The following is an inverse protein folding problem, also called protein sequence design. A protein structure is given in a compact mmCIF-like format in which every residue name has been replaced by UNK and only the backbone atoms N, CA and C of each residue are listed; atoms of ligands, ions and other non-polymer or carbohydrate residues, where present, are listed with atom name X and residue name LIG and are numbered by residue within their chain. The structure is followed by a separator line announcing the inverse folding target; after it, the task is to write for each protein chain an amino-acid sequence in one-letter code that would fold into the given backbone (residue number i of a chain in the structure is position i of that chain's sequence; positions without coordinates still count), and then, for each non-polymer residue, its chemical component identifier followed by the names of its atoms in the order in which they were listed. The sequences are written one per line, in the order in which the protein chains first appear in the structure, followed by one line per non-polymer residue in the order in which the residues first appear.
data_IF_381564494065
#
_entry.id   IF_381564494065
#
_cell.length_a   1.000
_cell.length_b   1.000
_cell.length_c   1.000
_cell.angle_alpha   90.00
_cell.angle_beta   90.00
_cell.angle_gamma   90.00
#
_symmetry.space_group_name_H-M   'P 1'
#
loop_
_entity.id
_entity.type
_entity.pdbx_description
1 polymer ?
#
# COMPACT_ATOMS: atom_id res chain seq x y z
N UNK A 1 20.72 3.78 12.14
CA UNK A 1 21.19 2.61 13.14
C UNK A 1 20.36 1.34 12.27
N UNK A 2 21.39 0.77 12.09
CA UNK A 2 20.24 -0.60 11.17
C UNK A 2 19.83 -1.84 12.85
N UNK A 3 18.85 -2.13 12.42
CA UNK A 3 18.23 -2.96 13.66
C UNK A 3 17.92 -4.60 12.85
N UNK A 4 18.42 -5.10 12.22
CA UNK A 4 18.25 -6.30 11.52
C UNK A 4 16.96 -6.90 11.46
N UNK A 5 16.13 -5.72 11.03
CA UNK A 5 14.58 -5.90 10.96
C UNK A 5 14.44 -5.92 9.11
N UNK A 6 14.27 -7.27 8.11
CA UNK A 6 13.68 -7.05 7.00
C UNK A 6 12.29 -7.50 7.04
N UNK A 7 11.50 -6.57 6.04
CA UNK A 7 9.80 -6.72 6.33
C UNK A 7 9.47 -6.97 4.43
N UNK A 8 9.68 -8.02 4.27
CA UNK A 8 8.92 -8.45 2.71
C UNK A 8 7.50 -8.44 2.38
N UNK A 9 7.43 -8.19 1.10
CA UNK A 9 5.93 -7.88 0.28
C UNK A 9 5.81 -8.11 -1.03
N UNK A 10 5.57 -8.92 -2.03
CA UNK A 10 5.14 -8.96 -3.32
C UNK A 10 4.05 -9.22 -3.58
N UNK A 11 3.40 -9.55 -4.58
CA UNK A 11 2.91 -10.36 -5.30
C UNK A 11 2.97 -11.92 -6.16
N UNK A 12 3.94 -12.36 -5.45
CA UNK A 12 4.01 -13.73 -5.58
C UNK A 12 3.55 -14.90 -4.94
N UNK A 13 2.79 -14.95 -4.26
CA UNK A 13 1.94 -16.10 -3.43
C UNK A 13 3.21 -16.39 -2.54
N UNK A 14 2.19 -17.34 -2.06
CA UNK A 14 3.65 -18.62 -1.40
C UNK A 14 3.13 -19.78 -1.72
N UNK A 15 2.77 -20.18 -3.15
CA UNK A 15 2.56 -20.97 -3.57
C UNK A 15 3.15 -22.28 -4.14
N UNK A 16 4.64 -21.13 -4.91
CA UNK A 16 5.46 -21.90 -5.20
C UNK A 16 6.57 -21.59 -4.36
N UNK A 17 8.05 -21.95 -4.63
CA UNK A 17 9.53 -21.31 -4.20
C UNK A 17 10.13 -19.84 -4.02
N UNK A 18 9.44 -18.77 -4.78
CA UNK A 18 9.75 -17.51 -4.96
C UNK A 18 10.17 -16.39 -3.63
N UNK A 19 8.96 -16.67 -2.77
CA UNK A 19 9.12 -16.19 -1.54
C UNK A 19 10.14 -16.77 -0.93
N UNK A 20 10.67 -18.38 -0.61
CA UNK A 20 11.06 -19.09 -0.05
C UNK A 20 12.82 -18.83 -0.72
N UNK A 21 12.95 -18.19 -1.49
CA UNK A 21 14.27 -17.95 -2.35
C UNK A 21 14.31 -16.86 -2.10
N UNK A 22 13.62 -16.28 -1.62
CA UNK A 22 14.22 -14.39 -1.46
C UNK A 22 14.64 -14.80 0.17
N UNK A 23 13.87 -15.00 0.62
CA UNK A 23 14.38 -15.45 2.43
C UNK A 23 15.59 -15.98 2.24
N UNK A 24 15.90 -17.22 1.62
CA UNK A 24 17.11 -18.09 1.53
C UNK A 24 18.12 -17.28 1.05
N UNK A 25 18.19 -16.37 0.23
CA UNK A 25 19.45 -14.85 -0.71
C UNK A 25 19.37 -13.75 0.85
N UNK A 26 18.48 -13.45 1.72
CA UNK A 26 18.53 -13.39 2.48
C UNK A 26 19.26 -13.61 3.71
N UNK A 27 19.10 -14.60 4.02
CA UNK A 27 19.86 -15.55 5.34
C UNK A 27 21.12 -15.88 4.64
N UNK A 28 21.59 -15.97 3.70
CA UNK A 28 22.55 -16.66 3.08
C UNK A 28 23.59 -15.14 3.37
N UNK A 29 22.98 -13.61 3.14
CA UNK A 29 23.79 -12.91 3.13
C UNK A 29 24.01 -12.40 4.86
N UNK A 30 22.99 -12.72 6.06
CA UNK A 30 23.32 -12.17 6.97
C UNK A 30 22.16 -13.50 7.60
N UNK A 31 22.90 -14.51 8.35
CA UNK A 31 22.07 -15.62 9.23
C UNK A 31 21.12 -14.86 10.70
N UNK A 32 21.67 -13.65 10.78
CA UNK A 32 20.91 -13.21 12.20
C UNK A 32 19.64 -12.28 12.15
N UNK A 33 19.63 -12.42 10.20
CA UNK A 33 18.67 -11.18 9.83
C UNK A 33 17.12 -11.67 10.82
N UNK A 34 16.45 -10.43 11.07
CA UNK A 34 14.84 -11.16 11.57
C UNK A 34 14.07 -10.78 10.36
N UNK A 35 13.27 -11.96 9.42
CA UNK A 35 12.65 -11.69 8.38
C UNK A 35 11.47 -11.92 8.76
N UNK A 36 10.18 -11.16 8.05
CA UNK A 36 9.17 -11.06 8.01
C UNK A 36 8.36 -10.41 7.45
N UNK A 37 7.05 -11.17 6.90
CA UNK A 37 6.65 -10.72 5.65
C UNK A 37 5.12 -9.90 6.16
N UNK A 38 5.25 -8.59 5.36
CA UNK A 38 4.11 -7.65 5.18
C UNK A 38 2.76 -8.48 4.67
N UNK A 39 2.98 -8.68 3.80
CA UNK A 39 1.88 -9.57 2.61
C UNK A 39 2.70 -10.19 1.62
N UNK A 40 1.83 -11.68 0.98
CA UNK A 40 2.49 -11.78 -0.47
C UNK A 40 1.77 -11.97 -1.23
N UNK A 41 -0.03 -12.12 -0.61
CA UNK A 41 -1.32 -11.82 -1.99
C UNK A 41 -1.64 -10.77 -2.07
N UNK A 42 -0.42 -9.39 -2.63
CA UNK A 42 -0.39 -8.34 -3.51
C UNK A 42 -1.23 -8.96 -4.95
N UNK A 43 -2.43 -8.42 -5.37
CA UNK A 43 -3.25 -8.67 -6.98
C UNK A 43 -1.94 -8.79 -7.85
N UNK A 44 -1.76 -9.99 -8.52
CA UNK A 44 -0.57 -9.50 -9.75
C UNK A 44 -0.49 -8.15 -10.44
N UNK A 45 0.55 -7.99 -10.63
CA UNK A 45 0.58 -6.59 -11.33
C UNK A 45 0.18 -5.31 -10.89
N UNK A 46 -0.41 -5.62 -9.74
CA UNK A 46 -1.49 -4.24 -9.00
C UNK A 46 -0.20 -3.66 -8.39
N UNK A 47 0.94 -2.19 -8.50
CA UNK A 47 1.32 -1.33 -8.08
C UNK A 47 0.73 -0.54 -7.09
N UNK A 48 -0.68 -0.07 -7.44
CA UNK A 48 -1.40 0.62 -6.51
C UNK A 48 -1.82 -0.41 -5.18
N UNK A 49 -1.66 -1.54 -5.12
CA UNK A 49 -2.39 -1.94 -4.14
C UNK A 49 -0.99 -2.45 -2.98
N UNK A 50 0.24 -3.03 -4.01
CA UNK A 50 1.64 -2.95 -3.28
C UNK A 50 1.77 -1.87 -2.62
N UNK A 51 1.57 -0.38 -3.29
CA UNK A 51 1.93 0.66 -2.53
C UNK A 51 1.02 1.19 -1.53
N UNK A 52 -0.09 0.64 -1.42
CA UNK A 52 -1.26 0.73 -0.41
C UNK A 52 -0.70 0.00 0.68
N UNK A 53 -0.88 -1.20 0.79
CA UNK A 53 -0.26 -2.05 1.55
C UNK A 53 1.09 -1.89 2.41
N UNK A 54 2.05 -1.06 1.55
CA UNK A 54 3.27 -0.87 2.28
C UNK A 54 2.77 0.73 3.17
N UNK A 55 2.17 1.60 3.19
CA UNK A 55 1.58 2.61 3.42
C UNK A 55 0.92 2.44 4.54
N UNK A 56 -0.07 1.33 4.79
CA UNK A 56 -0.65 1.05 5.53
C UNK A 56 -0.59 0.29 7.01
N UNK A 57 1.03 -0.14 6.89
CA UNK A 57 1.99 -0.63 7.41
C UNK A 57 3.18 -0.24 7.68
N UNK A 58 3.57 0.68 7.28
CA UNK A 58 4.90 1.44 7.70
C UNK A 58 4.63 1.85 8.86
N UNK A 59 3.86 2.70 9.17
CA UNK A 59 4.37 3.27 10.68
C UNK A 59 4.44 2.28 11.68
N UNK A 60 3.49 1.06 11.68
CA UNK A 60 3.84 0.59 13.04
C UNK A 60 4.98 -0.35 13.19
N UNK A 61 6.14 -0.14 12.04
CA UNK A 61 7.21 -0.39 12.32
C UNK A 61 8.20 0.20 12.85
N UNK A 62 9.10 -0.27 13.53
CA UNK A 62 10.28 0.63 14.05
C UNK A 62 11.22 1.40 13.05
N UNK A 63 11.70 2.58 13.56
CA UNK A 63 12.98 3.30 12.66
C UNK A 63 14.22 2.14 12.62
N UNK A 64 14.61 2.23 11.79
CA UNK A 64 15.90 1.34 10.64
C UNK A 64 15.30 0.11 10.09
N UNK A 65 13.84 -0.22 10.10
CA UNK A 65 13.45 -1.58 9.26
C UNK A 65 13.25 -0.91 8.08
N UNK A 66 14.27 -2.30 7.39
CA UNK A 66 14.36 -2.01 5.94
C UNK A 66 12.96 -2.77 5.31
N UNK A 67 12.10 -2.28 4.41
CA UNK A 67 11.13 -2.86 3.61
C UNK A 67 11.51 -3.27 2.32
N UNK A 68 11.20 -4.48 1.73
CA UNK A 68 11.63 -4.94 0.45
C UNK A 68 9.98 -5.03 -0.39
N UNK A 69 9.86 -4.28 -1.42
CA UNK A 69 8.40 -4.31 -1.83
C UNK A 69 8.25 -4.55 -2.95
N UNK A 70 7.93 -5.51 -3.91
CA UNK A 70 8.39 -5.94 -4.94
C UNK A 70 6.81 -6.72 -6.12
N UNK A 71 6.26 -5.74 -6.19
CA UNK A 71 5.79 -5.70 -7.49
C UNK A 71 5.98 -4.78 -8.69
N UNK A 72 6.50 -6.18 -9.50
CA UNK A 72 7.33 -5.39 -10.83
C UNK A 72 6.86 -6.11 -12.09
N UNK A 73 6.06 -5.56 -12.79
CA UNK A 73 5.61 -6.01 -14.23
C UNK A 73 6.89 -5.39 -15.17
N UNK A 74 7.37 -4.34 -14.84
CA UNK A 74 8.65 -3.96 -15.62
C UNK A 74 9.86 -4.94 -15.38
N UNK A 75 10.11 -5.62 -15.22
CA UNK A 75 11.12 -6.29 -14.46
C UNK A 75 12.12 -6.65 -16.05
N UNK A 76 13.36 -6.05 -15.38
CA UNK A 76 14.19 -6.56 -16.70
C UNK A 76 14.07 -5.43 -17.87
N UNK A 77 12.96 -4.16 -17.50
CA UNK A 77 13.19 -3.15 -18.75
C UNK A 77 14.31 -2.26 -17.85
N UNK A 78 14.05 -1.12 -18.75
CA UNK A 78 14.85 0.14 -18.42
C UNK A 78 14.70 0.84 -16.81
N UNK A 79 13.16 0.66 -16.16
CA UNK A 79 12.72 1.15 -14.82
C UNK A 79 13.90 0.87 -13.51
N UNK A 80 14.15 1.95 -12.81
CA UNK A 80 15.33 1.97 -12.08
C UNK A 80 14.69 1.34 -10.73
N UNK A 81 15.66 0.37 -10.18
CA UNK A 81 15.88 -0.39 -8.99
C UNK A 81 16.00 0.98 -7.43
N UNK A 82 15.27 0.97 -6.45
CA UNK A 82 15.83 2.48 -5.80
C UNK A 82 15.67 1.85 -4.31
N UNK A 83 16.68 2.20 -3.76
CA UNK A 83 16.25 2.19 -1.98
C UNK A 83 15.89 3.70 -1.63
N UNK A 84 14.77 4.21 -0.71
CA UNK A 84 14.29 5.22 -0.13
C UNK A 84 14.50 4.99 1.30
N UNK A 85 14.33 6.70 1.32
CA UNK A 85 14.81 6.71 3.27
C UNK A 85 13.40 7.43 3.25
N UNK A 86 12.26 6.92 4.18
CA UNK A 86 11.21 7.65 5.05
C UNK A 86 11.76 8.76 6.08
N UNK A 87 10.74 9.65 5.95
CA UNK A 87 10.79 10.73 6.86
C UNK A 87 11.16 10.19 8.55
N UNK A 88 10.64 8.76 8.55
CA UNK A 88 10.64 8.20 9.95
C UNK A 88 11.86 7.64 10.51
N UNK A 89 12.93 6.88 9.41
CA UNK A 89 14.22 6.43 9.13
C UNK A 89 13.86 5.55 8.92
N UNK A 90 12.74 4.62 8.31
CA UNK A 90 12.66 3.22 7.77
C UNK A 90 13.04 3.55 5.83
N UNK A 91 13.50 2.34 5.66
CA UNK A 91 13.99 1.97 4.23
C UNK A 91 13.03 1.01 3.66
N UNK A 92 12.98 1.68 2.18
CA UNK A 92 12.18 0.49 0.87
C UNK A 92 13.29 0.60 0.25
N UNK A 93 13.56 -0.71 -0.32
CA UNK A 93 13.65 -1.31 -1.95
C UNK A 93 12.70 -1.49 -2.51
N UNK A 94 12.72 -1.18 -3.38
CA UNK A 94 11.50 -1.56 -4.85
C UNK A 94 12.13 -0.87 -5.75
N UNK A 95 11.55 -1.39 -6.53
CA UNK A 95 11.41 -1.04 -8.37
C UNK A 95 10.59 0.54 -8.07
N UNK A 96 11.36 1.52 -8.62
CA UNK A 96 10.76 3.18 -9.33
C UNK A 96 9.55 3.01 -9.89
N UNK A 97 8.45 2.32 -9.76
CA UNK A 97 7.11 2.35 -11.03
C UNK A 97 6.24 2.50 -10.77
N UNK A 98 5.71 3.78 -8.82
CA UNK A 98 5.17 3.63 -8.53
C UNK A 98 4.78 3.29 -7.26
N UNK A 99 5.17 2.24 -6.63
CA UNK A 99 5.57 1.58 -5.56
C UNK A 99 5.82 2.29 -4.29
N UNK A 100 6.18 4.02 -4.32
CA UNK A 100 6.32 4.29 -3.45
C UNK A 100 5.71 5.81 -3.46
N UNK A 101 4.44 5.63 -4.07
CA UNK A 101 3.37 7.23 -4.29
C UNK A 101 2.74 7.22 -2.63
N UNK A 102 1.86 6.05 -2.53
CA UNK A 102 1.45 6.71 -0.90
C UNK A 102 2.29 7.07 0.26
N UNK A 103 3.62 5.95 0.19
CA UNK A 103 4.68 6.66 0.81
C UNK A 103 5.20 7.68 0.95
N UNK A 104 5.77 8.50 -0.28
CA UNK A 104 6.01 9.91 -0.40
C UNK A 104 4.66 10.85 -0.39
N UNK A 105 3.73 10.60 -0.52
CA UNK A 105 2.65 11.87 -0.22
C UNK A 105 2.03 11.23 1.17
N UNK A 106 1.90 10.42 2.15
CA UNK A 106 1.59 10.38 3.46
C UNK A 106 2.72 10.16 4.31
N UNK A 107 3.92 9.87 4.48
CA UNK A 107 5.12 9.64 5.31
C UNK A 107 5.82 10.57 5.04
N UNK A 108 6.55 10.37 3.57
CA UNK A 108 7.33 11.38 3.43
C UNK A 108 8.64 10.40 3.05
N UNK A 109 9.12 11.19 1.75
CA UNK A 109 10.48 10.28 1.09
C UNK A 109 11.71 11.66 1.45
N UNK A 110 12.77 11.45 2.29
CA UNK A 110 13.87 12.15 2.22
C UNK A 110 15.02 12.16 1.79
N UNK A 111 15.30 10.61 1.26
CA UNK A 111 16.21 10.92 0.05
C UNK A 111 16.01 8.81 -0.91
N UNK A 112 16.26 9.13 -1.86
CA UNK A 112 16.66 8.10 -2.73
C UNK A 112 17.57 8.05 -3.37
N UNK A 113 18.21 6.76 -3.63
CA UNK A 113 19.37 5.75 -4.01
C UNK A 113 19.23 4.87 -5.37
N UNK A 114 19.92 4.84 -6.55
CA UNK A 114 19.41 3.97 -7.28
C UNK A 114 20.84 2.72 -6.90
N UNK A 115 20.20 1.83 -7.13
CA UNK A 115 21.06 0.55 -6.80
C UNK A 115 22.08 0.46 -8.24
N UNK A 116 23.41 0.08 -7.59
CA UNK A 116 23.72 -0.26 -8.27
C UNK A 116 23.95 -1.82 -8.35
N UNK A 117 23.77 -2.14 -9.22
CA UNK A 117 23.21 -3.47 -9.78
C UNK A 117 24.85 -4.17 -9.54
N UNK A 118 25.84 -3.80 -9.80
CA UNK A 118 27.57 -4.21 -10.39
C UNK A 118 27.93 -4.62 -8.88
N UNK A 119 27.25 -3.57 -7.64
CA UNK A 119 27.35 -3.79 -6.41
C UNK A 119 26.74 -4.73 -5.69
N UNK A 120 25.29 -4.04 -5.90
CA UNK A 120 24.09 -4.91 -4.98
C UNK A 120 23.09 -5.64 -5.73
N UNK A 121 23.85 -6.36 -6.72
CA UNK A 121 23.16 -7.93 -7.64
C UNK A 121 24.37 -9.16 -6.71
N UNK A 122 22.88 -10.37 -6.39
CA UNK A 122 23.57 -11.61 -6.32
C UNK A 122 24.59 -12.34 -7.57
N UNK A 123 26.00 -12.54 -6.90
CA UNK A 123 26.82 -12.72 -7.86
C UNK A 123 26.28 -13.84 -8.74
N UNK A 124 26.87 -14.36 -10.01
CA UNK A 124 26.45 -15.31 -11.15
C UNK A 124 25.24 -15.42 -11.47
N UNK A 125 24.30 -14.06 -11.74
CA UNK A 125 22.76 -13.58 -11.80
C UNK A 125 23.00 -13.54 -12.79
N UNK A 126 23.78 -12.60 -13.67
CA UNK A 126 23.67 -11.75 -14.97
C UNK A 126 23.21 -12.68 -15.78
N UNK A 127 22.63 -13.77 -16.11
CA UNK A 127 22.37 -14.13 -17.50
C UNK A 127 20.54 -14.60 -17.19
N UNK A 128 19.92 -14.22 -15.73
CA UNK A 128 18.54 -13.93 -15.77
C UNK A 128 18.08 -12.66 -15.39
N UNK A 129 17.03 -11.86 -16.04
CA UNK A 129 16.67 -10.53 -15.69
C UNK A 129 15.40 -11.06 -15.36
N UNK A 130 14.88 -11.70 -14.80
CA UNK A 130 13.24 -12.20 -14.60
C UNK A 130 13.21 -12.33 -13.40
N UNK A 131 14.14 -12.40 -12.28
CA UNK A 131 13.75 -12.46 -10.76
C UNK A 131 14.59 -11.28 -10.17
N UNK A 132 14.53 -10.11 -10.13
CA UNK A 132 15.28 -9.11 -9.48
C UNK A 132 14.61 -8.78 -8.26
N UNK A 133 12.97 -9.68 -7.93
CA UNK A 133 12.57 -9.86 -6.00
C UNK A 133 14.06 -10.62 -5.43
N UNK A 134 14.48 -11.34 -5.79
CA UNK A 134 15.22 -12.01 -5.56
C UNK A 134 16.85 -11.84 -5.58
N UNK A 135 17.30 -11.43 -6.72
CA UNK A 135 18.77 -10.88 -7.32
C UNK A 135 19.40 -9.55 -6.72
N UNK A 136 18.07 -8.43 -7.08
CA UNK A 136 18.56 -7.31 -6.25
C UNK A 136 17.99 -7.20 -5.66
N UNK A 137 16.20 -6.91 -5.38
CA UNK A 137 15.74 -6.23 -3.77
C UNK A 137 16.01 -7.09 -2.95
N UNK A 138 15.67 -8.50 -2.25
CA UNK A 138 15.99 -9.26 -1.36
C UNK A 138 17.45 -9.52 -0.99
N UNK A 139 18.63 -9.34 -1.82
CA UNK A 139 19.94 -9.31 -1.86
C UNK A 139 20.32 -7.74 -1.14
N UNK A 140 20.22 -6.54 -2.25
CA UNK A 140 20.14 -5.64 -1.71
C UNK A 140 19.78 -5.23 -0.07
N UNK A 141 18.81 -5.01 -0.01
CA UNK A 141 17.53 -5.55 1.36
C UNK A 141 18.30 -5.85 2.49
N UNK A 142 18.90 -7.05 2.52
CA UNK A 142 19.34 -7.58 3.41
C UNK A 142 21.30 -7.72 3.84
N UNK A 143 21.79 -6.80 3.04
CA UNK A 143 22.64 -6.41 3.06
C UNK A 143 23.18 -4.83 3.54
N UNK A 144 21.74 -4.01 3.53
CA UNK A 144 21.12 -2.91 4.05
C UNK A 144 20.73 -3.18 5.33
N UNK A 145 20.33 -4.31 5.64
CA UNK A 145 19.31 -3.95 7.08
C UNK A 145 20.20 -5.21 7.83
N UNK A 146 21.19 -5.62 7.45
CA UNK A 146 22.21 -6.20 8.29
C UNK A 146 23.80 -5.12 8.31
N UNK A 147 23.48 -4.44 7.77
CA UNK A 147 24.84 -3.39 8.38
C UNK A 147 25.56 -3.29 6.66
N UNK A 148 25.70 -4.46 6.29
CA UNK A 148 27.13 -4.94 5.65
C UNK A 148 27.11 -3.61 4.68
N UNK A 149 26.33 -2.71 3.93
CA UNK A 149 26.57 -1.53 3.35
C UNK A 149 25.66 -0.22 4.15
N UNK A 150 25.85 0.70 3.98
CA UNK A 150 25.56 1.98 4.16
C UNK A 150 24.63 2.41 3.08
N UNK A 151 24.10 3.41 3.62
CA UNK A 151 22.69 4.03 2.30
C UNK A 151 23.62 4.99 1.24
N UNK A 152 25.02 5.16 1.26
CA UNK A 152 25.30 5.82 0.22
C UNK A 152 26.32 4.40 -0.18
N UNK A 153 26.53 3.88 -0.38
CA UNK A 153 26.75 2.57 -0.90
C UNK A 153 26.08 1.72 -1.70
N UNK A 154 24.56 2.00 -1.86
CA UNK A 154 23.65 1.61 -2.53
C UNK A 154 23.57 1.89 -3.98
N UNK A 155 24.44 3.34 -4.38
CA UNK A 155 24.48 3.88 -5.56
C UNK A 155 24.48 5.08 -5.54
N UNK A 156 23.95 5.41 -6.83
CA UNK A 156 24.28 7.13 -6.96
C UNK A 156 23.00 7.84 -6.29
N UNK A 157 23.07 8.58 -5.62
CA UNK A 157 21.57 9.63 -5.21
C UNK A 157 20.94 10.24 -6.63
N UNK A 158 19.70 9.93 -6.20
CA UNK A 158 18.58 10.72 -7.04
C UNK A 158 17.36 11.61 -6.03
N UNK A 159 16.89 12.97 -7.51
CA UNK A 159 16.52 13.73 -6.51
C UNK A 159 14.89 13.13 -6.25
N UNK A 160 14.22 13.44 -5.04
CA UNK A 160 12.79 12.34 -4.87
C UNK A 160 11.72 12.80 -5.66
N UNK A 161 12.15 14.32 -6.31
CA UNK A 161 10.94 14.90 -7.56
C UNK A 161 10.96 14.35 -8.31
N UNK A 162 11.81 13.02 -8.23
CA UNK A 162 11.88 12.24 -9.80
C UNK A 162 11.29 10.53 -9.59
N UNK A 163 10.80 10.64 -8.20
CA UNK A 163 10.00 9.11 -7.99
C UNK A 163 8.73 9.52 -8.76
N UNK A 164 8.48 8.13 -9.57
CA UNK A 164 7.39 7.73 -10.43
C UNK A 164 6.14 7.33 -9.81
N UNK A 165 5.16 8.22 -9.91
CA UNK A 165 3.97 8.36 -9.61
C UNK A 165 2.95 7.46 -9.67
N UNK A 166 1.86 7.06 -9.25
CA UNK A 166 0.71 6.45 -9.69
C UNK A 166 -0.42 7.72 -9.60
N UNK A 167 -1.35 7.53 -10.59
CA UNK A 167 -2.71 8.43 -10.18
C UNK A 167 -3.42 7.79 -9.36
N UNK A 168 -3.66 9.00 -8.55
CA UNK A 168 -4.72 8.87 -7.28
C UNK A 168 -5.63 9.78 -7.07
N UNK A 169 -6.85 9.36 -7.17
CA UNK A 169 -7.91 9.72 -7.23
C UNK A 169 -8.03 11.01 -6.22
N UNK A 170 -8.09 12.32 -6.36
CA UNK A 170 -8.03 13.36 -4.92
C UNK A 170 -9.84 13.59 -4.65
N UNK A 171 -9.98 14.08 -3.66
CA UNK A 171 -11.12 14.09 -2.86
C UNK A 171 -11.74 14.95 -3.57
N UNK A 172 -13.26 15.71 -3.70
CA UNK A 172 -13.66 16.35 -4.02
C UNK A 172 -15.08 16.88 -2.82
N UNK A 173 -14.44 18.24 -2.11
CA UNK A 173 -15.57 18.95 -1.40
C UNK A 173 -16.42 19.58 -1.91
N UNK A 174 -17.78 19.39 -1.92
CA UNK A 174 -19.39 20.26 -2.41
C UNK A 174 -20.04 20.70 -0.91
N UNK A 175 -21.16 21.57 -0.79
CA UNK A 175 -21.34 22.06 0.23
C UNK A 175 -21.93 20.71 1.15
N UNK A 176 -22.91 19.93 0.48
CA UNK A 176 -23.18 18.91 1.43
C UNK A 176 -23.10 17.89 0.58
N UNK A 177 -21.68 17.39 0.13
CA UNK A 177 -21.01 15.99 -0.98
C UNK A 177 -19.89 16.17 -0.69
N UNK A 178 -19.21 14.62 -0.06
CA UNK A 178 -17.67 14.44 0.01
C UNK A 178 -17.88 13.42 -1.62
N UNK A 179 -16.84 13.57 -2.40
CA UNK A 179 -16.56 12.90 -3.46
C UNK A 179 -15.13 12.11 -3.53
N UNK A 180 -15.30 11.12 -3.29
CA UNK A 180 -13.93 10.12 -3.51
C UNK A 180 -13.46 8.73 -4.56
N UNK A 181 -12.98 7.97 -4.12
CA UNK A 181 -12.70 6.74 -4.82
C UNK A 181 -12.73 5.47 -3.96
N UNK A 182 -12.93 4.23 -4.27
CA UNK A 182 -13.02 3.10 -3.73
C UNK A 182 -11.16 2.97 -3.79
N UNK A 183 -10.27 3.06 -2.49
CA UNK A 183 -9.10 2.84 -2.86
C UNK A 183 -9.14 1.14 -2.63
N UNK A 184 -9.21 0.78 -1.90
CA UNK A 184 -8.82 -0.47 -1.10
C UNK A 184 -9.99 -1.50 -0.67
N UNK A 185 -10.25 -2.86 -0.39
CA UNK A 185 -10.69 -3.92 0.00
C UNK A 185 -9.73 -3.98 1.58
N UNK A 186 -10.54 -3.88 2.38
CA UNK A 186 -10.67 -4.69 3.37
C UNK A 186 -11.09 -6.35 2.92
N UNK A 187 -9.68 -7.39 2.27
CA UNK A 187 -9.96 -8.53 1.94
C UNK A 187 -10.31 -9.74 2.46
N UNK A 188 -10.04 -9.45 3.57
CA UNK A 188 -10.77 -10.91 4.25
C UNK A 188 -12.31 -10.26 4.70
N UNK A 189 -12.63 -9.38 5.19
CA UNK A 189 -14.35 -9.02 5.53
C UNK A 189 -14.98 -8.47 4.28
N UNK A 190 -13.93 -7.77 3.00
CA UNK A 190 -14.98 -7.40 2.04
C UNK A 190 -15.92 -5.77 2.45
N UNK A 191 -14.95 -5.13 3.45
CA UNK A 191 -15.03 -3.95 3.96
C UNK A 191 -14.61 -2.79 3.02
N UNK A 192 -14.94 -1.39 2.02
CA UNK A 192 -14.32 -0.78 1.18
C UNK A 192 -13.59 0.08 2.18
N UNK A 193 -12.45 0.57 1.49
CA UNK A 193 -11.55 1.63 2.28
C UNK A 193 -11.32 3.00 1.18
N UNK A 194 -12.03 3.78 1.28
CA UNK A 194 -11.86 5.33 0.27
C UNK A 194 -10.47 6.30 0.51
N UNK A 195 -10.40 6.78 -0.48
CA UNK A 195 -9.40 7.88 -0.63
C UNK A 195 -9.97 8.70 0.65
N UNK A 196 -11.38 9.00 0.91
CA UNK A 196 -11.53 9.90 1.75
C UNK A 196 -11.27 10.11 3.08
N UNK A 197 -9.95 11.19 3.59
CA UNK A 197 -9.38 10.96 5.27
C UNK A 197 -10.63 11.76 5.34
N UNK A 198 -11.14 11.25 7.58
CA UNK A 198 -11.37 11.74 8.17
C UNK A 198 -11.54 13.49 8.02
N UNK A 199 -10.36 13.84 8.05
CA UNK A 199 -10.97 15.55 7.89
C UNK A 199 -11.25 15.70 7.19
N UNK A 200 -11.82 15.49 5.62
CA UNK A 200 -12.66 15.68 4.54
C UNK A 200 -13.88 15.38 4.81
N UNK A 201 -14.38 14.25 5.58
CA UNK A 201 -15.69 13.79 5.65
C UNK A 201 -15.92 14.71 6.89
N UNK A 202 -14.94 15.45 7.57
CA UNK A 202 -15.70 16.45 8.74
C UNK A 202 -15.99 17.75 8.00
N UNK A 203 -16.02 17.90 6.80
CA UNK A 203 -16.60 19.17 6.11
C UNK A 203 -18.14 18.75 6.06
N UNK A 204 -18.67 17.68 6.10
CA UNK A 204 -19.85 17.49 6.41
C UNK A 204 -20.67 17.14 7.72
N UNK A 205 -19.85 18.15 8.55
CA UNK A 205 -19.98 17.71 10.31
C UNK A 205 -20.92 16.69 10.59
N UNK A 206 -20.06 15.42 10.43
CA UNK A 206 -20.93 14.12 10.56
C UNK A 206 -21.16 13.36 12.24
N UNK A 207 -21.90 13.41 12.35
CA UNK A 207 -22.36 12.69 14.25
C UNK A 207 -22.87 11.67 13.98
N UNK A 208 -22.74 10.60 14.83
CA UNK A 208 -22.56 9.71 15.24
C UNK A 208 -24.05 9.07 15.46
N UNK A 209 -24.78 7.96 14.44
CA UNK A 209 -26.06 7.78 14.54
C UNK A 209 -26.44 8.55 13.37
N UNK A 210 -26.31 9.53 12.68
CA UNK A 210 -26.69 9.87 11.28
C UNK A 210 -26.45 9.47 10.24
N UNK A 211 -27.07 9.84 9.39
CA UNK A 211 -27.74 8.70 8.21
C UNK A 211 -27.06 9.70 6.93
N UNK A 212 -26.17 8.80 6.53
CA UNK A 212 -25.80 10.04 5.08
C UNK A 212 -26.49 8.96 3.44
N UNK A 213 -26.67 9.87 2.79
CA UNK A 213 -26.84 9.06 0.95
C UNK A 213 -25.30 8.48 0.68
N UNK A 214 -25.39 7.13 0.48
CA UNK A 214 -24.08 7.23 -0.24
C UNK A 214 -24.44 6.45 -1.69
N UNK A 215 -23.46 6.89 -2.15
CA UNK A 215 -23.80 6.09 -3.54
C UNK A 215 -22.28 5.57 -4.34
N UNK A 216 -22.12 4.52 -5.16
CA UNK A 216 -21.17 4.17 -5.78
C UNK A 216 -21.20 3.47 -7.31
N UNK A 217 -20.14 4.33 -8.04
CA UNK A 217 -20.64 3.82 -9.11
C UNK A 217 -18.78 3.00 -9.82
N UNK A 218 -19.12 2.64 -10.65
CA UNK A 218 -18.34 2.11 -11.48
C UNK A 218 -17.84 2.66 -13.18
N UNK A 219 -17.16 3.72 -13.27
CA UNK A 219 -16.82 5.02 -14.05
C UNK A 219 -18.48 5.54 -14.40
N UNK A 220 -19.39 5.93 -14.93
CA UNK A 220 -20.82 6.13 -15.14
C UNK A 220 -22.05 4.91 -14.53
N UNK A 221 -21.30 4.22 -14.47
CA UNK A 221 -22.65 2.87 -13.91
C UNK A 221 -22.77 2.93 -12.23
N UNK A 222 -24.32 3.42 -12.08
CA UNK A 222 -24.48 3.25 -10.93
C UNK A 222 -24.47 1.89 -10.16
N UNK A 223 -23.87 1.62 -9.06
CA UNK A 223 -23.70 0.18 -8.63
C UNK A 223 -24.71 -0.03 -6.99
N UNK A 224 -24.46 1.22 -6.50
CA UNK A 224 -24.77 1.01 -5.10
C UNK A 224 -25.57 2.53 -5.06
N UNK A 225 -26.63 2.64 -4.00
CA UNK A 225 -27.33 4.05 -3.47
C UNK A 225 -28.17 3.49 -2.29
N UNK A 226 -27.72 3.85 -1.56
CA UNK A 226 -29.10 3.72 -0.15
C UNK A 226 -28.29 4.68 1.10
N UNK A 227 -29.23 5.04 2.09
CA UNK A 227 -29.19 5.97 3.26
C UNK A 227 -28.08 4.73 4.08
N UNK A 228 -26.94 4.97 4.80
CA UNK A 228 -25.96 4.14 5.43
C UNK A 228 -26.27 4.97 6.81
N UNK A 229 -25.31 4.07 8.03
CA UNK A 229 -26.17 5.06 9.44
C UNK A 229 -23.95 5.21 9.32
N UNK A 230 -23.44 6.55 10.07
CA UNK A 230 -22.32 6.67 10.45
C UNK A 230 -22.32 6.11 11.72
N UNK A 231 -21.37 5.18 12.09
CA UNK A 231 -21.34 4.73 13.34
C UNK A 231 -19.84 4.96 14.31
N UNK A 232 -18.99 4.40 14.85
CA UNK A 232 -18.17 4.52 16.26
C UNK A 232 -17.55 2.98 15.39
N UNK A 233 -18.52 1.72 15.49
CA UNK A 233 -18.18 0.56 15.30
C UNK A 233 -19.45 -0.16 14.78
N UNK A 234 -19.07 -1.52 14.08
CA UNK A 234 -19.64 -2.45 13.39
C UNK A 234 -20.98 -2.59 14.15
N UNK A 235 -20.42 -3.02 15.53
CA UNK A 235 -22.16 -2.62 16.49
C UNK A 235 -23.11 -1.98 16.74
N UNK A 236 -22.98 -0.41 16.30
CA UNK A 236 -24.03 0.29 15.98
C UNK A 236 -24.89 0.60 15.05
N UNK A 237 -25.16 -0.74 13.84
CA UNK A 237 -25.90 -1.26 12.87
C UNK A 237 -26.19 -2.88 13.03
N UNK A 238 -27.53 -3.25 13.11
CA UNK A 238 -28.12 -4.75 12.92
C UNK A 238 -26.73 -5.97 12.33
N UNK A 239 -26.81 -6.81 12.76
CA UNK A 239 -26.25 -7.98 11.58
C UNK A 239 -26.79 -7.73 10.10
N UNK A 240 -25.84 -8.02 8.83
CA UNK A 240 -26.33 -7.30 7.72
C UNK A 240 -26.68 -5.92 7.34
N UNK A 241 -26.68 -4.90 7.98
CA UNK A 241 -26.80 -3.68 7.56
C UNK A 241 -25.48 -3.01 7.27
N UNK A 242 -25.53 -2.18 6.47
CA UNK A 242 -23.97 -1.58 6.29
C UNK A 242 -23.99 -0.45 7.41
N UNK A 243 -22.84 0.24 7.13
CA UNK A 243 -22.06 1.02 8.07
C UNK A 243 -21.09 2.16 7.37
N UNK A 244 -21.15 3.44 7.47
CA UNK A 244 -20.13 4.09 7.56
C UNK A 244 -19.37 4.14 8.76
N UNK A 245 -17.56 4.07 8.68
CA UNK A 245 -17.06 4.21 9.56
C UNK A 245 -15.60 5.17 9.62
N UNK A 246 -14.97 5.87 10.41
CA UNK A 246 -13.77 5.57 10.52
C UNK A 246 -12.77 4.26 10.59
N UNK A 247 -11.73 3.82 9.55
CA UNK A 247 -10.82 3.03 9.63
C UNK A 247 -9.87 3.14 10.79
N UNK A 248 -8.66 2.01 10.83
CA UNK A 248 -7.76 2.71 11.48
C UNK A 248 -6.46 3.46 10.84
N UNK A 249 -6.61 3.80 9.65
CA UNK A 249 -5.83 4.78 8.85
C UNK A 249 -6.45 6.08 8.91
N UNK A 250 -7.34 5.91 9.34
CA UNK A 250 -8.17 7.46 9.47
C UNK A 250 -8.53 8.13 8.15
N UNK A 251 -9.59 7.08 7.44
CA UNK A 251 -10.62 6.95 6.14
C UNK A 251 -11.99 6.54 6.45
N UNK A 252 -12.50 7.08 5.90
CA UNK A 252 -13.98 6.85 5.59
C UNK A 252 -14.23 5.42 5.14
N UNK A 253 -14.87 4.19 5.72
CA UNK A 253 -14.42 2.98 5.62
C UNK A 253 -16.17 2.94 4.84
N UNK A 254 -16.97 1.62 4.46
CA UNK A 254 -17.84 1.17 4.25
C UNK A 254 -17.88 -0.36 4.30
N UNK A 255 -18.89 -0.79 5.15
CA UNK A 255 -19.20 -2.58 5.33
C UNK A 255 -20.02 -2.76 5.61
N UNK A 256 -20.20 -4.10 5.87
CA UNK A 256 -22.00 -4.44 5.88
C UNK A 256 -21.46 -5.53 7.75
N UNK A 257 -22.08 -5.18 8.79
CA UNK A 257 -21.74 -5.77 10.07
C UNK A 257 -22.38 -6.88 9.40
N UNK A 258 -20.82 -7.94 9.96
CA UNK A 258 -20.89 -9.55 9.63
C UNK A 258 -20.95 -10.00 8.30
N UNK A 259 -20.54 -9.05 7.42
CA UNK A 259 -20.86 -9.80 5.46
C UNK A 259 -19.55 -8.91 4.84
N UNK A 260 -19.84 -8.86 3.94
CA UNK A 260 -18.87 -8.24 2.82
C UNK A 260 -19.68 -7.94 1.48
N UNK A 261 -19.53 -6.11 1.98
CA UNK A 261 -20.13 -5.14 0.92
C UNK A 261 -20.08 -5.51 -0.40
N UNK A 262 -18.07 -5.79 -0.55
CA UNK A 262 -17.61 -5.86 -1.87
C UNK A 262 -18.48 -7.31 -2.77
N UNK A 263 -18.78 -8.46 -1.88
CA UNK A 263 -19.37 -9.81 -2.60
C UNK A 263 -20.77 -9.36 -2.45
N UNK A 264 -21.48 -8.59 -2.04
CA UNK A 264 -23.19 -8.26 -1.80
C UNK A 264 -23.41 -7.60 -3.00
N UNK A 265 -22.62 -6.05 -3.43
CA UNK A 265 -23.02 -5.38 -4.06
C UNK A 265 -21.67 -5.37 -5.91
N UNK A 266 -20.91 -6.83 -5.51
CA UNK A 266 -19.65 -6.64 -6.37
C UNK A 266 -19.08 -5.56 -6.86
N UNK A 267 -18.52 -4.50 -5.35
CA UNK A 267 -17.74 -3.26 -5.55
C UNK A 267 -16.26 -3.79 -5.80
N UNK A 268 -15.81 -3.37 -6.57
CA UNK A 268 -14.35 -3.75 -7.23
C UNK A 268 -13.40 -2.01 -6.41
N UNK A 269 -12.32 -2.22 -6.83
CA UNK A 269 -11.04 -1.10 -6.14
C UNK A 269 -10.76 -0.40 -7.53
N UNK A 270 -9.83 0.62 -7.21
CA UNK A 270 -8.88 2.10 -8.15
C UNK A 270 -10.13 2.39 -8.46
N UNK A 271 -9.33 3.16 -10.08
CA UNK A 271 -9.83 4.66 -10.34
C UNK A 271 -11.18 4.74 -10.90
N UNK A 272 -11.14 3.95 -11.50
CA UNK A 272 -13.07 3.36 -11.86
C UNK A 272 -14.44 3.45 -10.71
N UNK A 273 -13.69 3.13 -9.56
CA UNK A 273 -14.49 3.00 -8.41
C UNK A 273 -14.87 4.11 -8.04
N UNK A 274 -15.62 4.93 -7.64
CA UNK A 274 -15.94 6.52 -7.35
C UNK A 274 -17.09 6.16 -5.83
N UNK A 275 -16.99 6.57 -5.17
CA UNK A 275 -18.18 6.74 -4.17
C UNK A 275 -18.14 8.56 -3.57
N UNK A 276 -19.85 8.49 -3.60
CA UNK A 276 -20.01 9.83 -3.09
C UNK A 276 -20.76 9.60 -2.07
N UNK A 277 -20.69 10.70 -0.78
CA UNK A 277 -21.57 10.66 0.05
C UNK A 277 -22.06 11.94 0.65
N UNK A 278 -23.30 11.91 0.76
CA UNK A 278 -24.17 13.13 0.75
C UNK A 278 -24.56 13.30 1.99
N UNK A 279 -24.45 14.68 2.70
CA UNK A 279 -25.24 14.71 3.77
C UNK A 279 -26.70 15.17 3.48
N UNK A 280 -27.93 14.11 4.23
CA UNK A 280 -29.45 14.59 4.45
C UNK A 280 -29.78 15.69 5.04
N UNK A 281 -30.33 16.59 4.25
CA UNK A 281 -31.11 17.73 4.57
C UNK A 281 -32.03 17.19 5.57
N UNK A 282 -32.60 17.74 6.67
CA UNK A 282 -33.57 17.56 7.73
C UNK A 282 -34.61 17.95 7.49
#
# INVERSE_FOLDING_TARGET
MHNNLLVLQSDFGLVDGAVSAMIGVALEESPTLKIHHLTHDITPYNIFEGSYRLFQTVDYWPEGTTFVSVVDPGVGSKRKSVVAKTAKNQYIVTPDNGTLSFIKKHVGIVAIREISEVKNRRANTEFSYTFHGRDVYAYTGAKFASGHISFEDVGPELSVEHIVEIPVVETVLEDNLVKGAVDILDVRFGSLWTSITREEFNHLSPEFGERFEVTIYNNDMLVYQNQVTYGKSFADVRIGQPILYINSLYRVGLAINQGSFAKAYNVGVGASWHIEIRKMEN
#
